data_IF_161635187960
#
_entry.id   IF_161635187960
#
_cell.length_a   1.000
_cell.length_b   1.000
_cell.length_c   1.000
_cell.angle_alpha   90.00
_cell.angle_beta   90.00
_cell.angle_gamma   90.00
#
_symmetry.space_group_name_H-M   'P 1'
#
loop_
_entity.id
_entity.type
_entity.pdbx_description
1 polymer ?
#
# COMPACT_ATOMS: atom_id res chain seq x y z
N UNK A 1 9.55 1.51 21.92
CA UNK A 1 8.65 0.73 21.18
C UNK A 1 8.99 1.61 19.85
N UNK A 2 8.63 0.63 18.58
CA UNK A 2 8.21 1.60 17.44
C UNK A 2 6.56 1.93 17.58
N UNK A 3 6.35 2.88 17.76
CA UNK A 3 4.59 2.97 17.55
C UNK A 3 4.32 3.36 16.26
N UNK A 4 3.85 1.76 15.51
CA UNK A 4 3.49 2.00 14.58
C UNK A 4 1.87 2.30 14.05
N UNK A 5 1.52 2.52 15.45
CA UNK A 5 -0.25 2.63 15.26
C UNK A 5 -0.88 3.67 14.62
N UNK A 6 0.30 4.47 13.93
CA UNK A 6 -0.40 5.72 13.12
C UNK A 6 -0.13 5.63 11.57
N UNK A 7 0.67 4.16 11.29
CA UNK A 7 1.18 4.33 10.16
C UNK A 7 0.30 3.65 9.40
N UNK A 8 0.29 3.76 7.87
CA UNK A 8 -0.81 3.03 6.73
C UNK A 8 0.12 2.52 5.66
N UNK A 9 -0.85 1.53 5.34
CA UNK A 9 -0.49 0.99 4.12
C UNK A 9 -0.66 2.08 3.36
N UNK A 10 0.24 2.16 2.16
CA UNK A 10 -0.18 3.25 0.97
C UNK A 10 0.50 2.65 -0.47
N UNK A 11 -0.56 2.68 -1.20
CA UNK A 11 -0.30 1.96 -2.88
C UNK A 11 0.07 3.52 -3.78
N UNK A 12 1.23 3.52 -4.38
CA UNK A 12 1.71 3.81 -5.26
C UNK A 12 1.19 4.31 -6.43
N UNK A 13 0.27 5.19 -6.89
CA UNK A 13 -0.66 5.16 -8.06
C UNK A 13 0.22 5.77 -9.24
N UNK A 14 1.09 6.66 -9.18
CA UNK A 14 2.27 7.61 -10.40
C UNK A 14 3.51 8.33 -9.71
N UNK A 15 4.76 7.95 -9.91
CA UNK A 15 6.43 8.41 -9.47
C UNK A 15 6.63 9.04 -11.09
N UNK A 16 6.48 10.43 -10.16
CA UNK A 16 7.39 11.76 -11.11
C UNK A 16 8.68 11.81 -10.82
N UNK A 17 10.03 11.63 -10.97
CA UNK A 17 11.37 12.16 -11.12
C UNK A 17 11.01 14.03 -11.35
N UNK A 18 11.47 14.63 -10.35
CA UNK A 18 11.60 16.26 -10.62
C UNK A 18 12.80 16.28 -10.38
N UNK A 19 13.74 16.02 -9.49
CA UNK A 19 15.32 17.09 -9.59
C UNK A 19 16.42 16.39 -8.98
N UNK A 20 17.61 16.46 -9.11
CA UNK A 20 18.67 15.92 -8.69
C UNK A 20 19.06 17.42 -7.42
N UNK A 21 18.25 16.93 -6.44
CA UNK A 21 18.68 18.06 -5.24
C UNK A 21 19.30 17.00 -4.30
N UNK A 22 21.13 17.34 -4.30
CA UNK A 22 22.03 16.62 -3.47
C UNK A 22 22.29 15.42 -3.94
N UNK A 23 22.29 15.27 -5.18
CA UNK A 23 23.24 14.59 -6.14
C UNK A 23 22.68 12.93 -5.99
N UNK A 24 21.03 12.70 -5.57
CA UNK A 24 20.30 11.34 -5.54
C UNK A 24 18.81 11.98 -6.11
N UNK A 25 18.09 11.48 -7.28
CA UNK A 25 17.00 11.68 -7.68
C UNK A 25 16.18 11.61 -6.60
N UNK A 26 15.32 12.92 -6.53
CA UNK A 26 13.72 13.26 -5.74
C UNK A 26 12.42 12.71 -6.89
N UNK A 27 11.70 12.05 -6.18
CA UNK A 27 11.00 11.86 -6.81
C UNK A 27 9.59 12.28 -5.92
N UNK A 28 8.49 12.51 -6.72
CA UNK A 28 7.26 12.82 -6.65
C UNK A 28 6.18 11.72 -6.50
N UNK A 29 5.71 10.82 -5.94
CA UNK A 29 5.02 9.91 -5.63
C UNK A 29 3.50 10.22 -5.00
N UNK A 30 2.62 9.92 -5.78
CA UNK A 30 1.32 9.94 -5.48
C UNK A 30 0.70 8.85 -5.27
N UNK A 31 0.66 8.77 -3.58
CA UNK A 31 0.20 7.94 -2.80
C UNK A 31 -1.64 7.94 -2.29
N UNK A 32 -1.79 6.28 -2.15
CA UNK A 32 -3.70 6.41 -2.13
C UNK A 32 -3.31 5.28 -0.63
N UNK A 33 -3.42 6.17 0.08
CA UNK A 33 -3.82 5.37 1.52
C UNK A 33 -5.24 4.71 2.10
N UNK A 34 -5.89 5.12 1.23
CA UNK A 34 -7.32 3.98 1.67
C UNK A 34 -8.44 4.46 1.79
N UNK A 35 -8.11 6.24 1.81
CA UNK A 35 -9.60 6.94 1.94
C UNK A 35 -10.02 7.22 0.13
N UNK A 36 -11.08 6.82 0.46
CA UNK A 36 -11.96 7.06 -0.77
C UNK A 36 -12.00 8.31 -1.62
N UNK A 37 -11.13 8.71 -2.11
CA UNK A 37 -10.72 9.31 -3.34
C UNK A 37 -9.53 10.40 -2.78
N UNK A 38 -8.98 10.34 -1.63
CA UNK A 38 -7.78 10.98 -1.21
C UNK A 38 -6.35 10.54 -1.32
N UNK A 39 -6.04 10.61 -2.53
CA UNK A 39 -4.60 10.82 -2.55
C UNK A 39 -3.52 11.64 -2.09
N UNK A 40 -2.25 11.60 -1.53
CA UNK A 40 -1.48 12.47 -1.00
C UNK A 40 -0.12 12.39 -1.92
N UNK A 41 0.34 13.23 -1.79
CA UNK A 41 1.79 13.22 -2.77
C UNK A 41 2.74 13.12 -1.61
N UNK A 42 4.02 12.33 -1.90
CA UNK A 42 5.02 11.91 -0.89
C UNK A 42 6.33 12.15 -1.56
N UNK A 43 7.00 13.21 -1.12
CA UNK A 43 8.66 13.36 -1.77
C UNK A 43 9.21 11.92 -1.70
N UNK A 44 10.00 11.42 -2.11
CA UNK A 44 11.21 10.23 -1.64
C UNK A 44 12.20 10.32 -2.56
N UNK A 45 13.39 9.71 -1.78
CA UNK A 45 15.07 9.88 -2.33
C UNK A 45 14.81 8.42 -2.64
N UNK A 46 14.30 7.40 -2.49
CA UNK A 46 14.31 5.88 -2.13
C UNK A 46 14.33 5.39 -3.84
N UNK A 47 15.08 4.37 -4.20
CA UNK A 47 15.16 4.11 -5.61
C UNK A 47 14.30 2.70 -5.64
N UNK A 48 13.65 2.09 -5.02
CA UNK A 48 12.62 1.06 -4.84
C UNK A 48 11.35 1.24 -5.21
N UNK A 49 10.95 2.30 -5.26
CA UNK A 49 9.78 3.00 -5.22
C UNK A 49 9.35 3.39 -6.52
N UNK A 50 8.29 2.19 -6.80
CA UNK A 50 7.98 1.79 -7.95
C UNK A 50 6.00 2.29 -8.44
N UNK A 51 5.65 2.63 -9.41
CA UNK A 51 4.42 2.03 -9.69
C UNK A 51 3.55 1.31 -9.36
N UNK A 52 2.46 1.20 -8.65
CA UNK A 52 1.96 0.07 -8.13
C UNK A 52 2.32 -0.74 -6.57
N UNK A 53 3.54 -0.43 -6.18
CA UNK A 53 4.09 -0.59 -5.18
C UNK A 53 3.32 -0.58 -3.98
N UNK A 54 3.02 -1.18 -2.93
CA UNK A 54 2.88 -1.27 -1.90
C UNK A 54 3.65 -0.90 -0.85
N UNK A 55 3.67 0.22 0.43
CA UNK A 55 4.63 0.93 1.08
C UNK A 55 4.14 1.31 2.24
N UNK A 56 5.05 1.46 3.26
CA UNK A 56 4.69 2.06 4.45
C UNK A 56 4.74 3.47 4.15
N UNK A 57 3.23 4.47 5.29
CA UNK A 57 3.56 5.55 4.64
C UNK A 57 2.92 6.27 6.43
N UNK A 58 3.28 7.06 7.13
CA UNK A 58 3.31 7.84 8.13
C UNK A 58 2.62 9.15 7.52
N UNK A 59 1.05 9.68 7.40
CA UNK A 59 1.17 10.66 7.37
C UNK A 59 0.71 11.66 7.91
N UNK A 60 0.92 12.60 7.86
CA UNK A 60 0.91 14.26 8.46
C UNK A 60 0.50 13.63 10.08
N UNK A 61 0.90 14.27 11.15
CA UNK A 61 0.40 14.18 12.14
C UNK A 61 1.16 12.58 12.98
N UNK A 62 1.27 11.80 12.21
CA UNK A 62 2.05 10.90 12.66
C UNK A 62 3.48 10.72 13.37
N UNK A 63 3.94 10.24 14.50
CA UNK A 63 5.18 10.55 15.25
C UNK A 63 6.36 9.57 14.71
N UNK A 64 7.38 9.39 14.21
CA UNK A 64 8.39 8.54 13.60
C UNK A 64 9.44 8.90 14.94
N UNK A 65 10.25 7.67 14.89
CA UNK A 65 11.70 7.85 15.31
C UNK A 65 12.47 7.62 14.58
N UNK A 66 13.53 8.22 14.41
CA UNK A 66 14.72 8.29 13.50
C UNK A 66 16.11 7.44 14.12
N UNK A 67 16.88 7.43 13.70
CA UNK A 67 18.15 6.44 14.00
C UNK A 67 18.54 7.35 15.71
N UNK A 68 18.57 8.46 15.12
CA UNK A 68 18.83 8.76 16.78
C UNK A 68 18.45 9.17 18.11
N UNK A 69 16.88 7.83 17.68
CA UNK A 69 16.47 8.07 18.54
C UNK A 69 14.92 9.23 19.21
N UNK A 70 15.12 10.42 18.48
CA UNK A 70 14.34 11.04 18.32
C UNK A 70 12.74 11.22 17.73
N UNK A 71 11.70 11.38 18.36
CA UNK A 71 10.57 11.57 17.86
C UNK A 71 10.34 12.68 17.19
N UNK A 72 10.01 12.72 15.87
CA UNK A 72 9.94 13.92 15.26
C UNK A 72 8.33 13.44 14.41
N UNK A 73 7.30 14.52 14.33
CA UNK A 73 6.43 14.98 13.80
C UNK A 73 6.12 14.87 12.78
N UNK A 74 5.49 14.30 11.79
CA UNK A 74 5.24 14.53 10.27
C UNK A 74 4.63 15.28 10.02
N UNK A 75 5.05 16.83 9.27
CA UNK A 75 3.91 17.99 9.11
C UNK A 75 4.08 18.32 7.51
N UNK A 76 3.11 18.46 7.08
CA UNK A 76 3.31 19.32 5.48
C UNK A 76 4.16 20.03 5.69
N UNK A 77 5.15 19.11 4.40
CA UNK A 77 6.41 20.38 4.32
C UNK A 77 6.78 19.99 2.57
N UNK A 78 7.39 21.19 2.20
CA UNK A 78 8.08 20.99 0.49
C UNK A 78 9.59 20.84 0.38
N UNK A 79 10.00 19.19 0.29
CA UNK A 79 11.37 18.83 -0.14
C UNK A 79 11.65 19.29 -1.57
N UNK A 80 12.96 19.78 -1.78
CA UNK A 80 13.38 20.00 -2.86
C UNK A 80 12.07 20.59 -4.16
N UNK A 81 11.18 21.72 -3.66
CA UNK A 81 10.18 22.05 -4.36
C UNK A 81 8.93 21.10 -4.69
N UNK A 82 8.83 19.71 -4.26
CA UNK A 82 8.03 19.25 -4.23
C UNK A 82 7.24 19.20 -2.75
N UNK A 83 5.53 19.31 -2.53
CA UNK A 83 5.05 19.39 -1.79
C UNK A 83 4.36 17.81 -1.07
N UNK A 84 5.57 17.45 0.21
CA UNK A 84 5.08 16.21 0.81
C UNK A 84 4.14 16.44 1.78
N UNK A 85 2.92 15.28 1.54
CA UNK A 85 1.84 14.78 2.92
C UNK A 85 2.25 14.19 3.62
N UNK A 86 3.57 13.26 3.49
CA UNK A 86 3.79 12.00 4.46
C UNK A 86 5.04 12.05 4.04
N UNK A 87 5.82 11.11 4.55
CA UNK A 87 7.15 10.09 4.81
C UNK A 87 7.26 8.61 4.68
N UNK A 88 7.53 8.04 3.34
CA UNK A 88 7.72 7.00 3.65
C UNK A 88 8.81 5.99 4.47
N UNK A 89 8.49 5.33 5.43
CA UNK A 89 8.76 4.47 6.48
C UNK A 89 9.87 3.35 6.14
N UNK A 90 11.29 3.48 6.25
CA UNK A 90 11.67 2.01 6.40
C UNK A 90 11.80 0.87 7.51
N UNK A 91 12.47 0.30 7.02
CA UNK A 91 12.38 -0.96 7.73
C UNK A 91 13.07 -0.87 9.40
N UNK A 92 13.65 0.17 9.89
CA UNK A 92 14.38 0.64 11.14
C UNK A 92 13.37 1.20 11.56
N UNK A 93 12.69 1.97 11.38
CA UNK A 93 11.67 2.73 12.15
C UNK A 93 10.37 2.01 12.11
N UNK A 94 10.23 0.92 11.21
CA UNK A 94 9.25 -0.47 11.78
C UNK A 94 9.45 -1.66 12.67
N UNK A 95 11.09 -1.35 13.03
CA UNK A 95 11.40 -2.38 14.11
C UNK A 95 11.95 -3.32 13.38
N UNK A 96 11.75 -3.81 12.32
CA UNK A 96 11.99 -4.69 11.20
C UNK A 96 13.39 -5.70 11.39
N UNK A 97 14.07 -4.53 11.83
CA UNK A 97 15.83 -4.50 12.45
C UNK A 97 16.86 -4.84 11.05
N UNK A 98 16.20 -5.43 10.20
CA UNK A 98 17.07 -5.87 8.79
C UNK A 98 16.91 -4.86 7.31
N UNK A 99 17.24 -3.50 7.66
CA UNK A 99 17.01 -2.02 6.70
C UNK A 99 17.84 -1.43 6.59
N UNK A 100 18.07 -1.23 5.72
CA UNK A 100 19.26 0.16 4.78
C UNK A 100 18.40 1.39 4.63
N UNK A 101 18.80 2.20 5.33
CA UNK A 101 18.63 3.47 5.27
C UNK A 101 18.20 3.95 4.04
N UNK A 102 17.18 4.66 3.81
CA UNK A 102 16.38 5.44 2.06
C UNK A 102 16.29 3.90 1.44
N UNK A 103 15.81 3.01 2.21
CA UNK A 103 14.99 2.10 1.10
C UNK A 103 13.29 1.64 1.69
N UNK A 104 12.27 2.04 0.95
CA UNK A 104 11.04 1.84 1.61
C UNK A 104 10.31 0.45 1.88
N UNK A 105 9.79 0.64 3.31
CA UNK A 105 9.59 -0.53 3.41
C UNK A 105 8.09 -1.03 2.79
N UNK A 106 8.63 -2.38 1.95
CA UNK A 106 7.15 -2.88 1.37
C UNK A 106 6.64 -4.28 2.04
N UNK A 107 5.19 -4.04 1.36
CA UNK A 107 4.47 -5.18 2.01
C UNK A 107 3.68 -5.73 1.05
N UNK A 108 3.62 -7.09 1.55
CA UNK A 108 2.32 -8.19 0.25
C UNK A 108 1.10 -7.28 -0.49
N UNK A 109 1.09 -7.90 -1.33
CA UNK A 109 -0.40 -7.92 -2.41
C UNK A 109 -1.77 -7.67 -1.27
N UNK A 110 -0.72 -8.51 -0.08
CA UNK A 110 -2.16 -9.19 1.05
C UNK A 110 -3.06 -7.88 1.41
N UNK A 111 -2.08 -6.60 1.92
CA UNK A 111 -2.57 -5.50 2.42
C UNK A 111 -3.20 -4.27 1.76
N UNK A 112 -4.25 -4.11 2.45
CA UNK A 112 -4.85 -2.82 1.32
C UNK A 112 -4.37 -1.64 1.51
N UNK A 113 -4.85 -0.98 0.81
CA UNK A 113 -4.38 0.67 1.10
C UNK A 113 -5.35 1.15 2.58
N UNK A 114 -4.73 2.01 3.91
CA UNK A 114 -4.58 2.19 5.21
C UNK A 114 -5.12 1.20 5.66
N UNK A 115 -5.05 -0.03 5.40
CA UNK A 115 -4.47 -1.03 6.32
C UNK A 115 -3.07 -0.64 7.51
N UNK A 116 -2.84 -1.37 8.47
CA UNK A 116 -1.69 -0.83 10.02
C UNK A 116 -0.67 -1.84 9.54
N UNK A 117 0.20 -1.51 9.21
CA UNK A 117 1.49 -2.30 8.73
C UNK A 117 1.60 -3.63 9.83
N UNK A 118 2.53 -4.80 8.87
CA UNK A 118 2.26 -5.77 10.11
C UNK A 118 4.13 -5.39 11.17
N UNK A 119 3.75 -5.88 12.32
CA UNK A 119 4.60 -5.33 13.01
C UNK A 119 6.53 -6.48 12.89
N UNK A 120 5.84 -7.47 12.05
CA UNK A 120 7.16 -8.41 11.33
C UNK A 120 7.45 -8.29 10.06
N UNK A 121 8.66 -8.22 9.88
CA UNK A 121 9.08 -8.33 8.13
C UNK A 121 8.00 -9.47 7.29
N UNK A 122 8.01 -8.67 6.16
CA UNK A 122 7.09 -9.47 5.33
C UNK A 122 7.88 -10.55 4.61
N UNK A 123 8.07 -12.11 4.39
CA UNK A 123 9.10 -12.65 3.90
C UNK A 123 10.33 -13.44 3.99
N UNK A 124 10.48 -13.11 5.97
CA UNK A 124 11.69 -13.50 6.78
C UNK A 124 11.31 -15.28 6.84
N UNK A 125 12.59 -16.15 6.61
CA UNK A 125 11.92 -17.78 6.45
C UNK A 125 12.66 -17.59 8.24
N UNK A 126 11.46 -17.69 9.05
CA UNK A 126 11.19 -17.43 10.33
C UNK A 126 11.58 -16.33 11.28
N UNK A 127 9.76 -16.54 11.78
CA UNK A 127 9.26 -15.92 13.21
C UNK A 127 8.07 -16.55 13.05
N UNK A 128 8.27 -17.83 13.95
CA UNK A 128 7.17 -18.43 14.47
C UNK A 128 6.71 -16.84 15.32
N UNK A 129 5.45 -16.93 15.45
CA UNK A 129 4.85 -15.78 16.87
C UNK A 129 5.30 -16.12 17.80
N UNK A 130 5.68 -15.25 18.69
CA UNK A 130 5.20 -15.33 19.91
C UNK A 130 4.86 -13.68 20.43
N UNK A 131 3.82 -13.66 21.39
CA UNK A 131 3.27 -12.46 21.97
C UNK A 131 2.53 -11.43 21.34
N UNK A 132 1.20 -11.38 20.80
CA UNK A 132 0.34 -10.53 21.55
C UNK A 132 -1.04 -11.13 21.83
N UNK A 133 -1.38 -11.88 22.85
CA UNK A 133 -2.39 -11.99 23.64
C UNK A 133 -3.61 -11.15 23.39
N UNK A 134 -4.49 -11.87 22.30
CA UNK A 134 -5.68 -10.58 22.16
C UNK A 134 -5.91 -11.23 21.02
N UNK A 135 -6.33 -12.52 20.08
CA UNK A 135 -7.39 -12.71 18.75
C UNK A 135 -8.04 -14.12 19.12
N UNK A 136 -9.02 -13.76 19.51
CA UNK A 136 -10.61 -14.57 19.04
C UNK A 136 -10.24 -15.35 18.06
N UNK A 137 -10.79 -16.87 18.37
CA UNK A 137 -10.28 -17.61 17.28
C UNK A 137 -10.76 -17.64 15.88
N UNK A 138 -9.46 -17.44 14.76
CA UNK A 138 -10.21 -18.89 14.29
C UNK A 138 -9.01 -19.12 13.46
N UNK A 139 -9.23 -20.46 13.44
CA UNK A 139 -8.30 -21.54 12.95
C UNK A 139 -8.15 -22.27 11.60
N UNK A 140 -6.82 -22.18 11.14
CA UNK A 140 -5.63 -22.63 9.97
C UNK A 140 -6.67 -24.12 9.91
N UNK A 141 -7.13 -24.29 9.19
CA UNK A 141 -7.04 -25.57 8.31
C UNK A 141 -7.32 -25.14 6.59
N UNK A 142 -6.47 -25.41 6.00
CA UNK A 142 -6.01 -26.50 5.01
C UNK A 142 -6.78 -26.42 4.27
N UNK A 143 -6.31 -27.40 3.19
CA UNK A 143 -7.05 -27.69 1.87
C UNK A 143 -7.72 -27.05 0.22
N UNK A 144 -6.72 -27.25 -0.83
CA UNK A 144 -7.31 -27.69 -1.91
C UNK A 144 -7.68 -26.19 -2.85
N UNK A 145 -7.63 -26.28 -3.95
CA UNK A 145 -7.98 -25.64 -5.15
C UNK A 145 -9.53 -25.42 -4.71
N UNK A 146 -9.98 -24.44 -4.78
CA UNK A 146 -11.49 -23.71 -4.95
C UNK A 146 -11.67 -23.86 -6.72
N UNK A 147 -11.73 -25.13 -7.20
CA UNK A 147 -12.55 -25.07 -8.21
C UNK A 147 -13.60 -24.01 -7.96
N UNK A 148 -14.17 -23.16 -9.53
CA UNK A 148 -15.08 -22.62 -9.82
C UNK A 148 -16.10 -23.83 -9.46
N UNK A 149 -17.28 -23.87 -8.71
CA UNK A 149 -18.70 -23.81 -8.90
C UNK A 149 -19.61 -23.91 -10.56
N UNK A 150 -20.07 -24.90 -10.54
CA UNK A 150 -20.54 -25.30 -12.04
C UNK A 150 -21.85 -24.01 -12.24
N UNK A 151 -22.34 -23.55 -11.04
CA UNK A 151 -23.21 -22.06 -10.94
C UNK A 151 -22.76 -20.86 -11.16
N UNK A 152 -21.70 -20.42 -10.43
CA UNK A 152 -21.17 -19.35 -10.93
C UNK A 152 -20.64 -18.90 -12.48
N UNK A 153 -20.16 -20.15 -13.04
CA UNK A 153 -19.59 -20.02 -14.53
C UNK A 153 -20.81 -20.05 -15.28
N UNK A 154 -21.95 -20.56 -14.54
CA UNK A 154 -23.18 -20.38 -15.39
C UNK A 154 -23.82 -18.93 -15.39
N UNK A 155 -24.07 -18.21 -14.14
CA UNK A 155 -23.98 -17.00 -13.96
C UNK A 155 -23.62 -15.98 -14.96
N UNK A 156 -22.74 -15.65 -14.86
CA UNK A 156 -21.34 -15.00 -15.74
C UNK A 156 -21.99 -15.13 -16.88
N UNK A 157 -21.71 -16.32 -17.96
CA UNK A 157 -21.94 -16.78 -19.00
C UNK A 157 -23.33 -15.96 -19.70
N UNK A 158 -24.65 -16.18 -18.97
CA UNK A 158 -25.75 -15.85 -18.89
C UNK A 158 -25.85 -14.25 -19.24
N UNK A 159 -24.96 -13.72 -17.98
CA UNK A 159 -25.01 -12.65 -17.50
C UNK A 159 -24.37 -11.52 -19.26
N UNK A 160 -23.41 -12.08 -19.30
CA UNK A 160 -22.44 -11.43 -20.38
C UNK A 160 -23.59 -12.09 -22.24
N UNK A 161 -24.31 -13.11 -22.13
CA UNK A 161 -25.28 -12.94 -23.58
C UNK A 161 -26.58 -12.27 -23.20
N UNK A 162 -26.65 -11.64 -22.02
CA UNK A 162 -27.67 -10.63 -21.87
C UNK A 162 -27.77 -9.37 -22.02
N UNK A 163 -26.68 -8.86 -21.85
CA UNK A 163 -25.92 -7.44 -21.87
C UNK A 163 -25.56 -7.62 -22.90
N UNK A 164 -25.02 -8.42 -24.13
CA UNK A 164 -24.82 -8.41 -25.57
C UNK A 164 -26.30 -8.52 -26.06
N UNK A 165 -27.06 -8.95 -26.03
CA UNK A 165 -28.51 -8.79 -26.31
C UNK A 165 -29.29 -7.39 -26.60
N UNK A 166 -29.11 -7.22 -25.12
CA UNK A 166 -29.23 -5.49 -25.06
C UNK A 166 -28.65 -4.23 -25.91
N UNK A 167 -27.37 -4.58 -25.69
CA UNK A 167 -26.55 -3.93 -26.71
C UNK A 167 -26.75 -3.89 -28.26
N UNK A 168 -27.01 -4.96 -28.29
CA UNK A 168 -27.12 -5.50 -29.77
C UNK A 168 -28.87 -4.77 -30.25
N UNK A 169 -29.82 -4.99 -29.04
CA UNK A 169 -31.14 -4.36 -29.73
C UNK A 169 -31.11 -2.83 -29.56
N UNK A 170 -30.41 -2.18 -28.75
CA UNK A 170 -30.11 -0.40 -28.41
C UNK A 170 -29.22 0.13 -29.85
N UNK A 171 -28.80 -0.77 -30.30
CA UNK A 171 -27.78 -0.35 -31.80
C UNK A 171 -28.79 -0.79 -32.97
N UNK A 172 -30.11 -1.58 -32.83
CA UNK A 172 -30.94 -1.56 -34.00
C UNK A 172 -31.95 -0.35 -33.95
N UNK A 173 -32.37 0.22 -32.67
CA UNK A 173 -33.37 1.42 -32.83
C UNK A 173 -32.81 2.81 -33.41
N UNK A 174 -31.49 2.83 -33.15
CA UNK A 174 -30.66 4.37 -33.81
C UNK A 174 -30.60 4.06 -35.04
N UNK A 175 -30.90 3.55 -35.70
CA UNK A 175 -31.03 3.39 -37.33
C UNK A 175 -32.53 2.98 -38.08
N UNK A 176 -33.31 3.84 -37.47
CA UNK A 176 -34.90 3.94 -38.47
C UNK A 176 -35.17 5.52 -38.32
#
# INVERSE_FOLDING_TARGET
MADTSQYKVGIVLSVETKSKSCGKPLKACTVNIGDEGNTITVATVASNVREGSRLVVAPVGSTIINDEGEEQTITKTTVGGVPSEGMFCDSRMLGWGSGSEGIAAQVPPEYAAGDAPPKSKPGAPGTKSDADSGVGAVEVQGLFEKKLTKEEKKKLAEERRKAKKAAKEAAKSEES
#
